data_IF_706551566022
#
_entry.id   IF_706551566022
#
_cell.length_a   1.000
_cell.length_b   1.000
_cell.length_c   1.000
_cell.angle_alpha   90.00
_cell.angle_beta   90.00
_cell.angle_gamma   90.00
#
_symmetry.space_group_name_H-M   'P 1'
#
loop_
_entity.id
_entity.type
_entity.pdbx_description
1 polymer ?
#
# COMPACT_ATOMS: atom_id res chain seq x y z
N UNK A 1 8.27 -16.51 10.33
CA UNK A 1 9.37 -15.97 9.30
C UNK A 1 8.48 -14.87 8.93
N UNK A 2 9.02 -13.38 9.97
CA UNK A 2 7.74 -12.05 9.96
C UNK A 2 9.28 -11.15 9.94
N UNK A 3 10.12 -11.12 9.47
CA UNK A 3 11.08 -10.25 9.43
C UNK A 3 10.99 -8.92 8.57
N UNK A 4 10.27 -9.32 7.69
CA UNK A 4 9.94 -8.23 6.60
C UNK A 4 8.92 -7.20 6.38
N UNK A 5 8.01 -7.61 7.07
CA UNK A 5 6.79 -6.65 7.39
C UNK A 5 7.38 -5.40 8.08
N UNK A 6 7.70 -5.43 9.53
CA UNK A 6 8.49 -4.37 10.24
C UNK A 6 9.06 -3.11 9.48
N UNK A 7 10.33 -3.70 8.82
CA UNK A 7 10.80 -2.86 7.86
C UNK A 7 9.92 -1.93 6.96
N UNK A 8 8.93 -1.85 6.44
CA UNK A 8 8.24 -1.23 5.77
C UNK A 8 7.17 -0.92 6.12
N UNK A 9 6.97 -1.43 7.57
CA UNK A 9 5.97 -0.36 8.55
C UNK A 9 6.64 0.85 8.99
N UNK A 10 8.24 0.50 9.35
CA UNK A 10 9.31 1.28 9.71
C UNK A 10 9.68 2.65 8.66
N UNK A 11 9.29 2.29 7.26
CA UNK A 11 10.33 2.93 6.45
C UNK A 11 8.81 4.19 5.55
N UNK A 12 8.18 3.49 5.76
CA UNK A 12 6.18 4.08 5.04
C UNK A 12 5.75 4.62 6.33
N UNK A 13 5.51 4.17 7.49
CA UNK A 13 4.96 4.16 8.56
C UNK A 13 3.66 3.91 8.08
N UNK A 14 3.31 2.64 7.64
CA UNK A 14 1.88 2.37 7.39
C UNK A 14 1.16 1.56 8.57
N UNK A 15 -0.16 1.33 8.61
CA UNK A 15 -0.42 0.36 9.53
C UNK A 15 -0.43 -0.84 9.08
N UNK A 16 -0.50 -2.35 9.97
CA UNK A 16 -0.32 -3.19 9.49
C UNK A 16 -2.07 -3.69 9.23
N UNK A 17 -3.00 -3.10 9.32
CA UNK A 17 -4.24 -2.88 8.68
C UNK A 17 -4.56 -2.80 7.66
N UNK A 18 -3.59 -1.61 7.04
CA UNK A 18 -3.44 -1.09 5.74
C UNK A 18 -2.77 -1.87 4.84
N UNK A 19 -1.71 -2.82 5.53
CA UNK A 19 -0.47 -3.64 4.80
C UNK A 19 -1.45 -4.90 4.73
N UNK A 20 -2.32 -5.39 5.41
CA UNK A 20 -3.62 -6.37 5.00
C UNK A 20 -3.96 -6.38 3.96
N UNK A 21 -4.75 -5.10 4.18
CA UNK A 21 -5.67 -4.39 3.15
C UNK A 21 -5.20 -4.50 1.83
N UNK A 22 -3.80 -4.28 1.22
CA UNK A 22 -2.92 -3.99 -0.08
C UNK A 22 -2.76 -5.09 -0.71
N UNK A 23 -2.30 -6.17 0.87
CA UNK A 23 -1.81 -7.62 0.29
C UNK A 23 -3.54 -8.26 -0.37
N UNK A 24 -4.35 -8.26 0.58
CA UNK A 24 -5.82 -8.72 0.19
C UNK A 24 -6.16 -8.21 -1.42
N UNK A 25 -6.04 -7.05 -1.30
CA UNK A 25 -6.06 -6.37 -3.01
C UNK A 25 -4.96 -6.89 -4.18
N UNK A 26 -4.09 -7.04 -3.79
CA UNK A 26 -3.06 -7.80 -4.61
C UNK A 26 -3.62 -8.83 -4.62
N UNK A 27 -3.76 -10.13 -4.28
CA UNK A 27 -4.40 -11.30 -4.05
C UNK A 27 -5.30 -11.57 -5.14
N UNK A 28 -6.77 -10.52 -4.67
CA UNK A 28 -7.83 -10.63 -5.60
C UNK A 28 -7.41 -9.95 -6.74
N UNK A 29 -6.36 -9.39 -7.38
CA UNK A 29 -5.75 -9.07 -8.82
C UNK A 29 -4.88 -9.88 -9.06
N UNK A 30 -4.73 -10.86 -8.66
CA UNK A 30 -3.51 -12.07 -8.72
C UNK A 30 -2.08 -11.21 -9.43
N UNK A 31 -1.37 -9.82 -8.38
CA UNK A 31 -0.93 -9.43 -8.47
C UNK A 31 0.14 -9.38 -8.14
N UNK A 32 1.05 -9.77 -7.48
CA UNK A 32 2.22 -10.08 -6.37
C UNK A 32 2.56 -9.16 -5.65
N UNK A 33 2.81 -8.97 -4.74
CA UNK A 33 2.48 -7.99 -3.92
C UNK A 33 3.82 -7.29 -3.42
N UNK A 34 5.01 -8.79 -3.71
CA UNK A 34 6.59 -7.59 -3.62
C UNK A 34 6.37 -6.63 -4.54
N UNK A 35 6.45 -7.01 -5.84
CA UNK A 35 6.58 -6.06 -7.37
C UNK A 35 6.00 -5.05 -6.79
N UNK A 36 4.68 -4.70 -6.53
CA UNK A 36 3.33 -3.62 -6.39
C UNK A 36 3.71 -3.30 -5.04
N UNK A 37 4.35 -3.50 -4.22
CA UNK A 37 4.53 -2.96 -2.77
C UNK A 37 5.59 -1.43 -2.90
N UNK A 38 6.53 -1.97 -3.53
CA UNK A 38 7.00 -0.55 -4.01
C UNK A 38 6.35 0.98 -4.07
N UNK A 39 5.88 0.80 -5.41
CA UNK A 39 4.86 1.69 -5.86
C UNK A 39 3.88 2.48 -5.12
N UNK A 40 2.94 0.71 -4.47
CA UNK A 40 1.85 1.45 -3.51
C UNK A 40 2.59 2.16 -2.19
N UNK A 41 3.35 1.60 -1.55
CA UNK A 41 4.08 2.62 -0.36
C UNK A 41 4.78 3.77 -0.51
N UNK A 42 5.35 3.80 -1.88
CA UNK A 42 5.62 5.13 -2.17
C UNK A 42 4.18 6.27 -2.63
N UNK A 43 3.08 5.66 -2.84
CA UNK A 43 2.07 6.92 -3.30
C UNK A 43 1.45 6.48 -2.14
N UNK A 44 0.84 5.73 -1.04
CA UNK A 44 0.70 5.85 0.27
C UNK A 44 1.62 6.69 1.22
N UNK A 45 3.01 6.54 1.07
CA UNK A 45 3.78 7.72 1.76
C UNK A 45 3.61 9.24 1.19
N UNK A 46 3.64 9.26 0.09
CA UNK A 46 3.38 10.47 -0.87
C UNK A 46 2.03 11.15 -0.10
N UNK A 47 1.08 10.31 0.00
CA UNK A 47 -0.35 10.91 0.20
C UNK A 47 -0.38 10.92 1.60
N UNK A 48 0.27 10.51 2.27
CA UNK A 48 -0.09 10.47 3.90
C UNK A 48 0.71 11.64 4.32
N UNK A 49 2.39 12.05 3.94
CA UNK A 49 3.18 13.68 4.13
C UNK A 49 2.29 14.59 3.76
N UNK A 50 1.13 14.64 2.25
CA UNK A 50 0.45 15.49 1.98
C UNK A 50 -0.97 15.76 2.75
N UNK A 51 -1.01 14.61 3.11
CA UNK A 51 -2.65 14.87 4.00
C UNK A 51 -2.17 15.18 5.78
N UNK A 52 -3.00 16.24 6.19
CA UNK A 52 -2.58 16.07 7.60
C UNK A 52 -3.28 15.18 8.53
N UNK A 53 -4.38 14.62 8.03
CA UNK A 53 -5.24 13.50 8.26
C UNK A 53 -5.26 12.41 7.30
N UNK A 54 -4.73 11.27 7.62
CA UNK A 54 -5.09 10.17 6.35
C UNK A 54 -6.02 9.33 7.10
N UNK A 55 -7.39 8.82 6.55
CA UNK A 55 -8.34 8.36 6.48
C UNK A 55 -8.28 6.60 6.13
N UNK A 56 -8.50 5.83 6.65
CA UNK A 56 -8.79 4.46 6.21
C UNK A 56 -9.62 4.27 4.66
N UNK A 57 -10.27 5.32 4.31
CA UNK A 57 -10.82 5.19 3.18
C UNK A 57 -9.58 5.91 2.06
N UNK A 58 -9.10 6.77 2.51
CA UNK A 58 -7.85 7.64 1.65
C UNK A 58 -6.68 6.63 1.32
N UNK A 59 -6.07 5.71 2.69
CA UNK A 59 -5.53 4.23 2.17
C UNK A 59 -5.96 3.92 0.98
N UNK A 60 -7.46 3.52 1.50
CA UNK A 60 -7.89 1.85 0.37
C UNK A 60 -8.12 2.60 -1.33
N UNK A 61 -8.15 4.15 -1.22
CA UNK A 61 -8.19 4.91 -2.51
C UNK A 61 -6.83 4.84 -2.87
N UNK A 62 -6.01 5.22 -2.15
CA UNK A 62 -4.13 5.46 -2.90
C UNK A 62 -3.91 4.04 -3.32
N UNK A 63 -4.18 2.85 -2.70
CA UNK A 63 -3.95 1.11 -2.94
C UNK A 63 -4.95 0.73 -4.43
N UNK A 64 -5.70 1.60 -3.92
CA UNK A 64 -6.68 0.92 -5.01
C UNK A 64 -6.29 1.43 -6.65
N UNK A 65 -6.01 3.11 -6.89
CA UNK A 65 -5.76 3.96 -7.80
C UNK A 65 -3.94 3.22 -8.05
N UNK A 66 -3.27 2.68 -7.39
CA UNK A 66 -2.00 2.17 -7.31
C UNK A 66 -2.11 1.07 -8.07
N UNK A 67 -3.42 0.30 -7.76
CA UNK A 67 -3.68 -1.22 -8.46
C UNK A 67 -4.04 -0.81 -9.76
N UNK A 68 -4.70 -0.05 -9.59
CA UNK A 68 -5.84 0.38 -10.96
C UNK A 68 -4.18 0.91 -12.53
N UNK A 69 -3.94 1.68 -11.97
CA UNK A 69 -2.54 2.20 -12.89
C UNK A 69 -1.69 1.43 -13.68
N UNK A 70 -0.94 0.19 -12.32
CA UNK A 70 -0.36 -0.95 -12.85
C UNK A 70 -0.66 -2.05 -13.96
N UNK A 71 -2.69 -1.86 -14.05
CA UNK A 71 -3.43 -3.32 -14.81
C UNK A 71 -3.53 -2.43 -15.91
N UNK A 72 -3.40 -0.56 -16.04
CA UNK A 72 -3.67 0.01 -17.14
C UNK A 72 -1.93 0.17 -17.99
N UNK A 73 -1.04 -0.30 -17.64
CA UNK A 73 -0.23 -0.39 -18.33
C UNK A 73 0.65 -2.00 -19.14
#
# INVERSE_FOLDING_TARGET
MAKGLDQKFLHYGIRREDLDLIESLCEKHNIDFDWLSEEILRKYHASKVDKIEMLDSDAEKVISDAIQLIRQQ
#
